data_IF_408491884301
#
_entry.id   IF_408491884301
#
_cell.length_a   1.000
_cell.length_b   1.000
_cell.length_c   1.000
_cell.angle_alpha   90.00
_cell.angle_beta   90.00
_cell.angle_gamma   90.00
#
_symmetry.space_group_name_H-M   'P 1'
#
loop_
_entity.id
_entity.type
_entity.pdbx_description
1 polymer ?
#
# COMPACT_ATOMS: atom_id res chain seq x y z
N UNK A 1 -0.95 -18.04 -12.08
CA UNK A 1 -1.38 -17.18 -11.41
C UNK A 1 -1.11 -16.89 -9.97
N UNK A 2 0.00 -16.05 -9.50
CA UNK A 2 -0.05 -15.95 -8.29
C UNK A 2 -1.03 -14.61 -7.25
N UNK A 3 -1.25 -14.34 -6.14
CA UNK A 3 -1.88 -13.18 -5.11
C UNK A 3 -1.61 -11.80 -6.18
N UNK A 4 -0.41 -11.77 -6.40
CA UNK A 4 0.12 -10.03 -6.97
C UNK A 4 -0.52 -10.14 -8.42
N UNK A 5 -0.65 -11.09 -8.86
CA UNK A 5 -1.72 -10.77 -10.29
C UNK A 5 -2.83 -10.08 -10.37
N UNK A 6 -3.71 -10.58 -9.53
CA UNK A 6 -4.64 -10.27 -8.80
C UNK A 6 -5.10 -9.09 -8.44
N UNK A 7 -3.39 -8.38 -7.58
CA UNK A 7 -3.77 -7.46 -6.98
C UNK A 7 -3.65 -6.38 -8.09
N UNK A 8 -2.81 -6.31 -8.96
CA UNK A 8 -2.15 -5.54 -10.09
C UNK A 8 -3.30 -5.53 -10.86
N UNK A 9 -3.66 -6.30 -11.13
CA UNK A 9 -5.25 -6.33 -12.20
C UNK A 9 -6.31 -5.50 -11.32
N UNK A 10 -6.45 -5.45 -10.21
CA UNK A 10 -7.75 -4.50 -9.58
C UNK A 10 -7.23 -3.06 -9.14
N UNK A 11 -5.79 -2.90 -8.66
CA UNK A 11 -5.42 -1.47 -9.05
C UNK A 11 -5.76 -0.65 -10.44
N UNK A 12 -5.37 -1.63 -11.51
CA UNK A 12 -5.37 -1.49 -12.89
C UNK A 12 -7.05 -1.13 -13.28
N UNK A 13 -7.97 -1.66 -12.87
CA UNK A 13 -9.15 -1.67 -13.45
C UNK A 13 -9.69 -0.41 -12.32
N UNK A 14 -9.04 -0.25 -11.24
CA UNK A 14 -9.43 0.75 -10.36
C UNK A 14 -9.13 2.12 -10.75
N UNK A 15 -8.07 2.37 -11.35
CA UNK A 15 -7.51 3.57 -12.30
C UNK A 15 -8.21 3.87 -13.49
N UNK A 16 -9.09 3.02 -14.13
CA UNK A 16 -9.47 3.47 -15.30
C UNK A 16 -11.19 3.50 -14.45
N UNK A 17 -11.70 2.98 -13.71
CA UNK A 17 -13.04 3.25 -13.32
C UNK A 17 -13.07 2.51 -11.32
N UNK A 18 -12.72 4.32 -10.99
CA UNK A 18 -13.10 3.42 -9.16
C UNK A 18 -13.59 3.21 -8.57
N UNK A 19 -13.29 1.62 -7.85
CA UNK A 19 -14.40 1.37 -6.78
C UNK A 19 -14.61 2.32 -5.95
N UNK A 20 -15.91 2.29 -4.97
CA UNK A 20 -16.16 2.38 -4.38
C UNK A 20 -15.48 1.86 -3.02
N UNK A 21 -15.34 2.35 -1.69
CA UNK A 21 -15.04 1.86 -0.50
C UNK A 21 -15.28 0.58 -0.15
N UNK A 22 -16.53 0.31 -0.60
CA UNK A 22 -17.22 -1.49 -0.06
C UNK A 22 -16.93 -2.12 -1.29
N UNK A 23 -16.67 -1.74 -2.82
CA UNK A 23 -16.44 -3.00 -3.66
C UNK A 23 -14.59 -3.18 -3.38
N UNK A 24 -13.81 -2.24 -3.16
CA UNK A 24 -12.34 -2.52 -2.71
C UNK A 24 -12.17 -3.17 -1.85
N UNK A 25 -12.83 -3.40 -0.46
CA UNK A 25 -13.16 -3.84 0.95
C UNK A 25 -13.17 -4.97 0.93
N UNK A 26 -14.99 -5.69 -0.04
CA UNK A 26 -15.25 -6.82 -0.57
C UNK A 26 -14.22 -8.03 -1.39
N UNK A 27 -13.39 -6.71 -2.29
CA UNK A 27 -12.90 -7.88 -3.50
C UNK A 27 -11.48 -8.05 -2.63
N UNK A 28 -10.56 -7.58 -1.60
CA UNK A 28 -9.41 -7.93 -1.22
C UNK A 28 -9.75 -8.98 0.32
N UNK A 29 -11.09 -8.56 0.75
CA UNK A 29 -11.49 -10.26 1.33
C UNK A 29 -11.94 -11.09 0.70
N UNK A 30 -12.14 -11.02 -0.44
CA UNK A 30 -12.80 -12.19 -1.25
C UNK A 30 -10.87 -13.21 -1.68
N UNK A 31 -9.97 -12.04 -2.35
CA UNK A 31 -8.96 -12.55 -2.33
C UNK A 31 -8.01 -12.97 -1.15
N UNK A 32 -8.59 -12.84 0.17
CA UNK A 32 -7.93 -12.97 1.02
C UNK A 32 -8.66 -14.91 1.30
N UNK A 33 -9.81 -15.05 1.23
CA UNK A 33 -10.51 -16.35 1.40
C UNK A 33 -9.96 -16.77 0.07
N UNK A 34 -10.14 -16.79 -1.16
CA UNK A 34 -9.65 -17.46 -2.43
C UNK A 34 -8.13 -17.66 -1.53
N UNK A 35 -7.03 -17.35 -1.72
CA UNK A 35 -5.62 -17.69 -0.80
C UNK A 35 -5.90 -18.70 0.04
N UNK A 36 -6.69 -18.49 0.97
CA UNK A 36 -7.31 -19.22 2.41
C UNK A 36 -8.13 -20.86 1.89
N UNK A 37 -8.47 -20.90 0.96
CA UNK A 37 -9.03 -21.96 0.27
C UNK A 37 -8.18 -22.36 -0.88
N UNK A 38 -7.14 -22.07 -1.01
CA UNK A 38 -5.53 -23.05 -1.59
C UNK A 38 -6.51 -22.89 -3.26
N UNK A 39 -6.87 -21.29 -3.32
CA UNK A 39 -7.48 -20.77 -5.04
C UNK A 39 -8.07 -22.05 -5.70
N UNK A 40 -9.18 -22.53 -4.83
CA UNK A 40 -10.29 -23.32 -5.75
C UNK A 40 -11.17 -22.27 -6.10
N UNK A 41 -11.31 -22.71 -7.27
CA UNK A 41 -12.14 -21.90 -8.23
C UNK A 41 -13.80 -22.73 -8.61
N UNK A 42 -15.25 -22.68 -8.18
CA UNK A 42 -15.24 -21.06 -7.59
C UNK A 42 -15.25 -21.94 -5.80
N UNK A 43 -14.69 -20.85 -4.89
CA UNK A 43 -14.45 -21.04 -3.54
C UNK A 43 -15.94 -20.11 -2.83
N UNK A 44 -16.09 -20.79 -1.65
CA UNK A 44 -17.06 -20.40 -0.97
C UNK A 44 -17.47 -19.84 -0.01
N UNK A 45 -17.96 -18.39 0.17
CA UNK A 45 -18.58 -17.45 1.03
C UNK A 45 -20.15 -17.23 1.34
N UNK A 46 -20.40 -17.03 2.24
CA UNK A 46 -21.26 -16.95 2.67
C UNK A 46 -22.09 -15.43 2.80
N UNK A 47 -23.02 -14.87 2.50
CA UNK A 47 -23.14 -13.15 1.96
C UNK A 47 -23.68 -12.81 3.67
N UNK A 48 -23.53 -13.68 4.96
CA UNK A 48 -23.52 -13.57 6.48
C UNK A 48 -22.16 -13.37 6.73
N UNK A 49 -21.64 -14.44 6.20
CA UNK A 49 -20.04 -14.04 7.06
C UNK A 49 -19.32 -12.60 6.42
N UNK A 50 -19.69 -12.32 5.15
CA UNK A 50 -19.16 -11.07 4.51
C UNK A 50 -20.19 -10.10 4.91
N UNK A 51 -20.90 -9.66 5.41
CA UNK A 51 -22.11 -8.68 6.12
C UNK A 51 -20.88 -8.67 7.92
N UNK A 52 -21.16 -9.48 8.08
CA UNK A 52 -20.19 -9.71 9.35
C UNK A 52 -19.02 -9.54 9.58
N UNK A 53 -18.03 -9.69 8.81
CA UNK A 53 -16.55 -9.84 8.77
C UNK A 53 -16.10 -8.16 7.89
N UNK A 54 -17.04 -7.50 6.90
CA UNK A 54 -16.92 -6.40 6.45
C UNK A 54 -17.74 -5.31 7.37
N UNK A 55 -18.67 -5.67 8.49
CA UNK A 55 -18.89 -4.72 9.34
C UNK A 55 -20.14 -3.65 8.76
N UNK A 56 -20.80 -4.25 7.74
CA UNK A 56 -22.16 -3.70 6.73
C UNK A 56 -23.56 -4.46 6.47
N UNK A 57 -24.10 -3.32 5.49
CA UNK A 57 -25.04 -4.66 5.20
C UNK A 57 -25.21 -5.28 4.44
N UNK A 58 -26.41 -6.33 4.08
CA UNK A 58 -26.18 -7.18 2.86
C UNK A 58 -26.83 -6.89 1.86
N UNK A 59 -27.09 -5.47 1.80
CA UNK A 59 -27.79 -4.55 0.54
C UNK A 59 -26.67 -4.61 0.59
N UNK A 60 -25.99 -3.72 1.31
CA UNK A 60 -24.44 -3.06 0.52
C UNK A 60 -23.31 -4.28 -0.17
N UNK A 61 -23.04 -5.50 0.59
CA UNK A 61 -22.59 -6.56 0.08
C UNK A 61 -23.22 -6.95 -1.40
N UNK A 62 -24.74 -7.14 -1.66
CA UNK A 62 -25.24 -7.25 -2.70
C UNK A 62 -24.36 -6.62 -3.26
N UNK A 63 -24.98 -4.59 -3.75
CA UNK A 63 -24.72 -3.87 -4.31
C UNK A 63 -22.87 -3.54 -5.12
N UNK A 64 -21.95 -4.28 -3.25
CA UNK A 64 -20.43 -4.09 -4.44
C UNK A 64 -20.22 -5.54 -4.92
N UNK A 65 -20.78 -6.90 -5.28
CA UNK A 65 -20.96 -7.74 -5.50
C UNK A 65 -20.66 -7.07 -7.28
N UNK A 66 -22.15 -6.98 -7.70
CA UNK A 66 -22.75 -6.17 -9.00
C UNK A 66 -21.79 -5.43 -9.44
N UNK A 67 -21.10 -4.52 -9.05
CA UNK A 67 -20.22 -3.67 -9.06
C UNK A 67 -19.15 -4.40 -9.59
N UNK A 68 -18.51 -5.07 -8.82
CA UNK A 68 -16.90 -5.58 -8.82
C UNK A 68 -17.69 -6.55 -10.19
N UNK A 69 -18.42 -6.91 -9.79
CA UNK A 69 -19.36 -8.23 -11.34
C UNK A 69 -19.42 -7.27 -12.95
N UNK A 70 -19.64 -5.98 -12.41
CA UNK A 70 -19.86 -4.95 -14.03
C UNK A 70 -18.34 -4.95 -14.32
N UNK A 71 -17.33 -4.60 -13.53
CA UNK A 71 -15.63 -4.30 -14.13
C UNK A 71 -15.36 -5.61 -14.35
N UNK A 72 -15.82 -6.78 -14.41
CA UNK A 72 -15.02 -8.27 -15.15
C UNK A 72 -13.71 -8.70 -13.72
N UNK A 73 -14.13 -8.22 -12.41
CA UNK A 73 -12.68 -8.46 -11.06
C UNK A 73 -13.68 -9.91 -10.64
N UNK A 74 -15.28 -9.81 -10.18
CA UNK A 74 -15.24 -11.00 -9.96
C UNK A 74 -16.40 -11.59 -10.68
N UNK A 75 -16.77 -13.07 -10.62
CA UNK A 75 -17.79 -13.58 -10.66
C UNK A 75 -18.46 -14.25 -9.92
N UNK A 76 -19.82 -14.76 -9.45
CA UNK A 76 -20.15 -15.19 -8.25
C UNK A 76 -21.93 -15.82 -8.68
N UNK A 77 -22.35 -16.70 -8.17
CA UNK A 77 -23.21 -17.48 -7.75
C UNK A 77 -24.22 -17.55 -7.02
N UNK A 78 -25.42 -16.81 -6.65
CA UNK A 78 -26.05 -16.81 -5.60
C UNK A 78 -25.83 -18.12 -4.84
N UNK A 79 -26.17 -18.36 -3.23
CA UNK A 79 -26.49 -19.05 -2.53
C UNK A 79 -27.95 -19.52 -2.20
N UNK A 80 -28.73 -20.47 -2.31
CA UNK A 80 -30.12 -20.81 -2.55
C UNK A 80 -30.45 -21.11 -0.89
N UNK A 81 -30.12 -20.72 -0.43
CA UNK A 81 -30.25 -20.81 1.72
C UNK A 81 -29.45 -21.30 1.86
N UNK A 82 -29.95 -22.27 2.92
CA UNK A 82 -29.37 -22.73 4.49
C UNK A 82 -29.07 -23.81 3.70
N UNK A 83 -27.22 -24.14 4.07
CA UNK A 83 -26.62 -25.26 2.99
C UNK A 83 -26.08 -25.09 2.07
N UNK A 84 -26.51 -24.09 0.93
CA UNK A 84 -25.94 -23.43 -0.41
C UNK A 84 -25.52 -22.11 -0.18
N UNK A 85 -24.04 -21.93 0.41
CA UNK A 85 -23.39 -20.71 0.24
C UNK A 85 -23.17 -20.03 -1.57
N UNK A 86 -23.26 -19.16 -1.26
CA UNK A 86 -23.13 -18.54 -2.38
C UNK A 86 -21.41 -18.44 -2.97
N UNK A 87 -21.30 -18.69 -4.33
CA UNK A 87 -19.83 -19.21 -4.94
C UNK A 87 -19.30 -18.56 -5.65
N UNK A 88 -17.66 -17.91 -5.53
CA UNK A 88 -17.13 -17.04 -5.80
C UNK A 88 -16.31 -18.03 -6.64
N UNK A 89 -15.93 -16.75 -8.10
CA UNK A 89 -14.48 -16.91 -8.96
C UNK A 89 -13.89 -16.11 -8.98
N UNK A 90 -12.75 -15.33 -8.52
CA UNK A 90 -11.91 -14.01 -8.91
C UNK A 90 -11.59 -14.37 -10.69
N UNK A 91 -11.27 -13.45 -11.17
CA UNK A 91 -11.57 -13.31 -12.58
C UNK A 91 -10.28 -12.43 -13.01
N UNK A 92 -9.48 -13.43 -13.84
CA UNK A 92 -8.08 -12.62 -14.31
C UNK A 92 -7.86 -12.98 -15.89
N UNK A 93 -7.99 -12.26 -16.83
CA UNK A 93 -7.81 -12.55 -17.80
C UNK A 93 -6.47 -13.03 -18.41
N UNK A 94 -5.91 -14.47 -18.98
CA UNK A 94 -4.20 -14.29 -19.64
C UNK A 94 -3.21 -13.50 -20.36
N UNK A 95 -4.61 -12.95 -21.16
CA UNK A 95 -3.67 -11.43 -21.53
C UNK A 95 -3.42 -10.58 -21.11
N UNK A 96 -4.50 -10.46 -20.17
CA UNK A 96 -4.41 -9.13 -18.71
C UNK A 96 -3.15 -9.40 -17.99
N UNK A 97 -2.77 -10.52 -18.07
CA UNK A 97 -1.74 -10.80 -16.88
C UNK A 97 -0.56 -11.07 -17.44
N UNK A 98 -0.40 -11.42 -19.07
CA UNK A 98 0.60 -10.84 -19.36
C UNK A 98 1.01 -9.46 -20.07
N UNK A 99 0.09 -8.81 -20.33
CA UNK A 99 -0.07 -7.47 -20.56
C UNK A 99 0.60 -6.30 -19.23
N UNK A 100 -0.26 -6.86 -18.30
CA UNK A 100 0.14 -6.26 -16.72
C UNK A 100 1.53 -6.86 -16.63
N UNK A 101 1.83 -7.91 -17.15
CA UNK A 101 3.65 -7.74 -16.17
C UNK A 101 4.28 -7.54 -17.75
N UNK A 102 4.24 -7.51 -18.62
CA UNK A 102 4.84 -7.01 -19.16
C UNK A 102 5.27 -5.07 -18.79
N UNK A 103 3.73 -4.75 -19.23
CA UNK A 103 3.87 -2.99 -18.99
C UNK A 103 4.63 -2.88 -17.54
N UNK A 104 4.57 -3.58 -16.44
CA UNK A 104 5.24 -3.44 -15.58
C UNK A 104 7.05 -3.90 -15.61
N UNK A 105 7.14 -4.43 -15.88
CA UNK A 105 8.85 -5.46 -16.47
C UNK A 105 9.38 -4.02 -17.36
N UNK A 106 8.38 -3.38 -18.81
CA UNK A 106 9.14 -2.40 -19.38
C UNK A 106 8.83 -1.29 -18.02
N UNK A 107 8.44 -0.51 -17.55
CA UNK A 107 8.87 0.16 -16.63
C UNK A 107 9.79 0.36 -15.63
N UNK A 108 9.64 -1.06 -15.02
CA UNK A 108 10.73 -1.11 -14.28
C UNK A 108 12.46 -1.01 -14.99
N UNK A 109 12.37 -1.83 -16.28
CA UNK A 109 13.82 -1.77 -17.23
C UNK A 109 13.80 -1.07 -17.32
N UNK A 110 13.26 0.21 -17.78
CA UNK A 110 13.45 1.29 -18.74
C UNK A 110 13.97 2.25 -17.26
N UNK A 111 13.73 2.46 -15.94
CA UNK A 111 13.86 2.59 -15.01
C UNK A 111 15.02 2.54 -14.38
N UNK A 112 15.21 0.61 -14.36
CA UNK A 112 16.58 0.45 -14.19
C UNK A 112 18.11 0.37 -15.00
N UNK A 113 17.31 0.43 -16.38
CA UNK A 113 18.35 1.01 -17.85
C UNK A 113 18.51 2.46 -17.35
N UNK A 114 17.88 3.59 -17.08
CA UNK A 114 18.59 4.60 -17.16
C UNK A 114 19.44 4.42 -15.62
N UNK A 115 19.12 4.17 -14.36
CA UNK A 115 19.83 3.62 -13.44
C UNK A 115 21.47 3.26 -13.45
N UNK A 116 21.84 2.46 -14.79
CA UNK A 116 22.67 1.75 -14.53
C UNK A 116 24.04 2.39 -15.28
N UNK A 117 25.32 3.12 -14.83
CA UNK A 117 26.56 3.44 -15.72
C UNK A 117 27.22 1.88 -16.43
N UNK A 118 27.18 2.02 -17.40
CA UNK A 118 28.04 1.22 -18.21
C UNK A 118 29.44 1.52 -17.70
N UNK A 119 30.03 1.06 -16.53
CA UNK A 119 31.37 0.90 -16.29
C UNK A 119 31.55 -0.45 -15.51
N UNK A 120 31.90 -1.50 -16.28
CA UNK A 120 32.29 -2.70 -16.07
C UNK A 120 33.76 -2.39 -16.64
N UNK A 121 35.24 -2.37 -15.91
CA UNK A 121 36.44 -2.02 -16.37
C UNK A 121 36.96 -3.07 -16.69
N UNK A 122 36.92 -2.80 -18.81
CA UNK A 122 37.87 -4.07 -19.61
C UNK A 122 39.14 -3.81 -18.93
N UNK A 123 40.02 -5.11 -18.30
CA UNK A 123 41.25 -5.03 -18.38
C UNK A 123 41.82 -4.99 -19.42
N UNK A 124 43.15 -3.94 -19.62
CA UNK A 124 44.10 -4.18 -20.94
C UNK A 124 44.51 -4.91 -21.08
N UNK A 125 44.47 -5.74 -21.92
CA UNK A 125 45.39 -6.87 -22.70
C UNK A 125 45.45 -6.14 -24.47
N UNK A 126 47.04 -5.45 -24.41
CA UNK A 126 46.52 -5.00 -25.82
C UNK A 126 47.07 -6.15 -26.69
N UNK A 127 46.57 -6.46 -27.88
CA UNK A 127 47.43 -6.70 -29.25
C UNK A 127 46.97 -5.94 -29.96
N UNK A 128 47.54 -5.56 -31.57
CA UNK A 128 47.65 -4.76 -32.34
C UNK A 128 46.29 -4.69 -33.88
N UNK A 129 46.50 -3.37 -34.25
CA UNK A 129 46.13 -3.35 -35.76
C UNK A 129 45.02 -3.93 -36.41
N UNK A 130 43.54 -3.00 -36.80
CA UNK A 130 43.88 -2.38 -37.99
C UNK A 130 42.62 -1.87 -38.59
N UNK A 131 42.89 -0.08 -39.13
CA UNK A 131 42.53 0.45 -39.79
C UNK A 131 40.52 0.97 -39.47
N UNK A 132 40.67 2.65 -39.51
CA UNK A 132 39.93 3.09 -40.50
C UNK A 132 37.78 3.04 -40.20
N UNK A 133 36.74 3.87 -40.06
CA UNK A 133 37.05 5.34 -40.26
C UNK A 133 35.71 6.54 -39.75
N UNK A 134 35.97 7.37 -39.30
CA UNK A 134 35.85 9.33 -39.38
C UNK A 134 33.87 8.97 -38.65
N UNK A 135 34.27 10.47 -38.61
CA UNK A 135 33.18 11.25 -38.04
C UNK A 135 32.46 11.37 -36.60
N UNK A 136 33.04 12.39 -35.83
CA UNK A 136 32.36 13.86 -36.25
C UNK A 136 30.76 14.05 -35.99
N UNK A 137 30.29 14.68 -35.18
CA UNK A 137 30.44 15.75 -34.17
C UNK A 137 29.25 15.61 -32.86
N UNK A 138 29.30 16.38 -32.03
CA UNK A 138 29.55 17.84 -31.14
C UNK A 138 29.31 17.85 -29.55
N UNK A 139 29.51 18.85 -29.18
CA UNK A 139 29.49 19.62 -28.15
C UNK A 139 28.50 20.70 -27.88
N UNK A 140 28.04 20.53 -26.74
CA UNK A 140 27.06 21.91 -26.53
C UNK A 140 26.57 21.46 -24.83
N UNK A 141 26.44 22.77 -23.77
CA UNK A 141 26.60 22.57 -22.18
C UNK A 141 25.38 22.80 -21.71
N UNK A 142 25.55 22.48 -20.57
CA UNK A 142 24.96 22.88 -18.93
C UNK A 142 24.82 21.95 -18.03
N UNK A 143 25.64 22.52 -17.60
CA UNK A 143 25.14 22.84 -15.57
C UNK A 143 24.80 21.38 -14.66
N UNK A 144 24.90 21.62 -13.25
CA UNK A 144 24.16 20.69 -12.38
C UNK A 144 24.19 19.62 -12.14
N UNK A 145 25.28 19.17 -11.72
CA UNK A 145 25.42 17.73 -11.00
C UNK A 145 24.25 17.97 -9.72
N UNK A 146 23.16 16.91 -9.89
CA UNK A 146 22.33 16.72 -8.55
C UNK A 146 23.08 15.00 -8.15
N UNK A 147 23.48 14.95 -7.54
CA UNK A 147 24.18 13.63 -6.72
C UNK A 147 22.69 12.91 -6.22
N UNK A 148 22.12 11.89 -7.02
CA UNK A 148 20.59 11.35 -5.97
C UNK A 148 21.59 10.29 -4.79
N UNK A 149 21.78 10.74 -3.57
CA UNK A 149 21.79 10.19 -2.62
C UNK A 149 21.05 8.97 -2.29
N UNK A 150 21.44 7.83 -1.64
CA UNK A 150 20.73 6.70 -1.23
C UNK A 150 19.89 6.93 0.08
N UNK A 151 18.52 6.04 0.35
CA UNK A 151 18.21 6.72 1.44
C UNK A 151 19.12 6.34 2.86
N UNK A 152 19.88 5.66 2.54
CA UNK A 152 21.03 5.04 3.80
C UNK A 152 21.97 6.65 4.07
N UNK A 153 22.35 6.86 2.76
CA UNK A 153 23.40 8.11 3.47
C UNK A 153 22.12 9.48 3.50
N UNK A 154 21.24 9.50 2.81
CA UNK A 154 20.07 10.82 3.24
C UNK A 154 19.62 10.61 4.59
N UNK A 155 19.45 9.19 5.33
CA UNK A 155 19.47 9.43 7.35
C UNK A 155 20.83 9.63 7.80
N UNK A 156 21.96 9.24 7.85
CA UNK A 156 23.19 9.46 8.45
C UNK A 156 23.33 11.32 7.95
N UNK A 157 23.51 11.97 6.92
CA UNK A 157 23.18 12.89 6.85
C UNK A 157 22.48 14.07 7.69
N UNK A 158 21.29 13.48 7.70
CA UNK A 158 20.14 14.62 8.05
C UNK A 158 20.45 14.05 9.87
N UNK A 159 20.66 12.69 10.27
CA UNK A 159 20.76 12.11 11.76
C UNK A 159 22.54 13.34 12.05
N UNK A 160 23.21 13.67 11.39
CA UNK A 160 24.42 14.23 12.13
C UNK A 160 24.33 16.02 11.55
N UNK A 161 23.51 16.21 10.82
CA UNK A 161 23.24 17.80 10.91
C UNK A 161 22.29 18.57 12.00
N UNK A 162 23.21 18.24 12.98
CA UNK A 162 22.37 19.26 14.45
C UNK A 162 22.27 19.86 14.30
N UNK A 163 22.34 21.65 13.56
CA UNK A 163 21.91 22.47 13.00
C UNK A 163 20.54 22.30 12.85
N UNK A 164 20.31 21.54 11.96
CA UNK A 164 18.79 21.23 11.22
C UNK A 164 17.88 20.21 12.39
N UNK A 165 18.67 19.79 13.17
CA UNK A 165 17.85 19.11 14.39
C UNK A 165 17.52 19.87 15.40
N UNK A 166 17.94 20.99 15.64
CA UNK A 166 17.78 22.21 16.43
C UNK A 166 16.63 23.21 15.85
N UNK A 167 16.98 23.35 14.42
CA UNK A 167 15.71 23.92 14.18
C UNK A 167 14.29 23.01 13.91
N UNK A 168 14.48 22.19 13.65
CA UNK A 168 13.54 21.07 13.69
C UNK A 168 12.70 20.59 14.99
N UNK A 169 13.38 20.59 16.07
CA UNK A 169 12.67 20.73 17.52
C UNK A 169 12.23 21.93 17.91
N UNK A 170 12.43 23.19 17.55
CA UNK A 170 11.86 24.41 18.00
C UNK A 170 10.84 24.40 16.75
N UNK A 171 10.63 24.35 15.69
CA UNK A 171 9.47 24.33 14.91
C UNK A 171 8.54 23.00 15.42
N UNK A 172 8.83 22.23 16.01
CA UNK A 172 7.99 21.28 16.43
C UNK A 172 7.44 21.89 17.98
N UNK A 173 7.86 22.24 18.95
CA UNK A 173 8.00 23.24 19.62
C UNK A 173 7.02 24.17 19.42
N UNK A 174 6.78 25.09 18.29
CA UNK A 174 5.72 26.08 18.00
C UNK A 174 4.33 25.22 17.88
N UNK A 175 4.76 24.50 17.18
CA UNK A 175 3.09 23.04 17.38
C UNK A 175 2.84 22.05 18.59
N UNK A 176 3.22 22.78 19.84
CA UNK A 176 3.19 22.40 20.76
C UNK A 176 3.74 20.74 21.09
N UNK A 177 4.54 20.24 20.03
CA UNK A 177 5.28 19.06 20.52
C UNK A 177 6.86 19.18 20.79
N UNK A 178 6.61 18.57 22.22
CA UNK A 178 8.64 18.66 22.91
C UNK A 178 9.01 17.34 22.72
N UNK A 179 9.90 16.70 21.91
CA UNK A 179 11.20 16.18 22.16
C UNK A 179 12.10 16.26 22.37
N UNK A 180 12.89 15.47 23.32
CA UNK A 180 14.21 15.22 23.56
C UNK A 180 15.39 15.00 22.30
N UNK A 181 16.79 15.47 22.81
CA UNK A 181 17.37 15.75 21.06
C UNK A 181 17.66 13.95 20.58
N UNK A 182 17.23 13.11 21.83
CA UNK A 182 17.35 11.69 21.33
C UNK A 182 16.12 11.35 20.74
N UNK A 183 14.92 11.23 21.34
CA UNK A 183 13.92 10.90 20.79
C UNK A 183 13.41 11.51 19.34
N UNK A 184 13.91 12.42 19.09
CA UNK A 184 13.58 13.36 17.90
C UNK A 184 14.37 12.61 16.71
N UNK A 185 15.62 12.58 17.40
CA UNK A 185 16.92 11.33 16.03
C UNK A 185 16.59 9.46 16.08
N UNK A 186 15.29 9.00 16.96
CA UNK A 186 14.47 7.97 16.99
C UNK A 186 13.40 8.38 16.21
N UNK A 187 12.71 9.24 15.92
CA UNK A 187 11.51 9.96 15.28
C UNK A 187 11.85 9.92 13.62
N UNK A 188 13.65 10.48 13.65
CA UNK A 188 13.99 10.92 12.32
C UNK A 188 14.26 9.30 11.04
N UNK A 189 15.19 7.76 12.41
CA UNK A 189 15.00 6.62 11.94
C UNK A 189 13.74 6.20 11.88
N UNK A 190 12.98 6.20 12.35
CA UNK A 190 11.18 5.55 12.20
C UNK A 190 10.69 6.12 11.24
N UNK A 191 11.10 7.25 10.40
CA UNK A 191 10.80 7.66 9.40
C UNK A 191 11.30 7.64 8.19
N UNK A 192 12.22 6.85 8.58
CA UNK A 192 13.23 6.49 6.82
C UNK A 192 13.03 4.98 7.36
N UNK A 193 13.18 4.32 8.07
CA UNK A 193 12.37 2.81 8.51
C UNK A 193 10.81 2.47 7.60
N UNK A 194 10.26 3.66 7.89
CA UNK A 194 8.46 3.84 7.01
C UNK A 194 8.73 4.20 5.22
N UNK A 195 10.27 4.84 5.22
CA UNK A 195 9.64 4.78 4.01
C UNK A 195 10.64 4.43 3.12
N UNK A 196 11.63 3.06 3.49
CA UNK A 196 11.78 2.08 2.82
C UNK A 196 10.92 0.24 3.13
N UNK A 197 10.25 0.72 4.04
CA UNK A 197 9.03 -0.36 4.33
C UNK A 197 7.97 0.07 2.56
N UNK A 198 7.88 1.12 2.43
CA UNK A 198 6.92 1.57 1.27
C UNK A 198 7.77 2.13 -0.17
N UNK A 199 9.32 1.18 -0.05
CA UNK A 199 9.71 1.54 -1.48
C UNK A 199 9.95 2.87 -1.98
N UNK A 200 10.18 3.55 -0.92
CA UNK A 200 10.60 4.71 -1.75
C UNK A 200 11.97 4.93 -1.90
N UNK A 201 12.22 4.82 -3.65
CA UNK A 201 13.58 5.46 -3.88
C UNK A 201 13.88 6.78 -3.55
N UNK A 202 14.63 7.63 -3.14
CA UNK A 202 15.30 9.20 -3.67
C UNK A 202 14.56 10.34 -3.37
N UNK A 203 14.88 11.17 -2.85
CA UNK A 203 14.00 12.29 -2.68
C UNK A 203 15.08 13.37 -2.21
N UNK A 204 14.95 14.47 -3.17
CA UNK A 204 15.45 15.62 -2.54
C UNK A 204 15.92 16.44 -1.33
N UNK A 205 17.50 16.69 -1.16
CA UNK A 205 17.62 16.97 0.77
C UNK A 205 16.60 17.77 1.02
N UNK A 206 16.33 18.72 0.63
CA UNK A 206 15.13 19.77 0.95
C UNK A 206 13.97 19.46 0.97
N UNK A 207 13.21 18.60 0.19
CA UNK A 207 12.23 18.04 0.67
C UNK A 207 12.12 17.09 1.69
N UNK A 208 13.07 16.09 2.00
CA UNK A 208 13.23 15.02 3.29
C UNK A 208 12.97 16.16 4.33
N UNK A 209 13.55 16.95 4.64
CA UNK A 209 14.07 18.06 5.44
C UNK A 209 12.61 18.34 6.35
N UNK A 210 11.14 18.66 5.20
CA UNK A 210 9.95 19.11 5.30
C UNK A 210 9.20 17.97 5.42
N UNK A 211 9.30 16.71 4.77
CA UNK A 211 8.61 15.73 4.77
C UNK A 211 8.69 14.69 6.47
N UNK A 212 9.86 14.96 6.82
CA UNK A 212 10.41 14.47 8.25
C UNK A 212 9.41 15.56 8.88
N UNK A 213 8.78 16.45 9.20
CA UNK A 213 9.03 17.59 9.71
C UNK A 213 7.27 17.15 9.67
N UNK A 214 6.34 16.85 8.78
CA UNK A 214 5.07 16.69 8.26
C UNK A 214 4.81 15.40 8.92
N UNK A 215 5.06 14.44 9.11
CA UNK A 215 5.19 13.00 9.23
C UNK A 215 5.06 12.78 10.39
N UNK A 216 6.47 13.65 11.59
CA UNK A 216 6.08 13.76 12.82
C UNK A 216 4.79 14.56 13.53
N UNK A 217 4.89 15.57 12.87
CA UNK A 217 3.55 16.34 13.00
C UNK A 217 2.22 15.86 12.76
N UNK A 218 1.99 14.85 11.92
CA UNK A 218 1.02 14.19 11.68
C UNK A 218 0.69 12.86 12.80
N UNK A 219 1.92 12.13 12.69
CA UNK A 219 2.13 11.08 13.76
C UNK A 219 1.51 12.05 15.04
N UNK A 220 2.49 12.71 15.57
CA UNK A 220 1.42 13.16 17.65
C UNK A 220 0.52 13.84 17.27
N UNK A 221 -0.59 14.19 15.92
CA UNK A 221 -1.71 14.71 16.16
C UNK A 221 -3.31 13.56 15.78
N UNK A 222 -2.38 12.34 15.25
CA UNK A 222 -3.14 10.96 15.27
C UNK A 222 -3.28 10.34 16.72
N UNK A 223 -2.07 10.25 17.30
CA UNK A 223 -1.88 9.57 18.48
C UNK A 223 -2.61 10.20 19.44
N UNK A 224 -2.46 11.33 19.89
CA UNK A 224 -3.12 12.35 20.74
C UNK A 224 -4.32 12.97 20.24
N UNK A 225 -4.74 12.74 18.98
CA UNK A 225 -6.23 13.06 18.83
C UNK A 225 -7.12 12.07 18.79
N UNK A 226 -7.09 10.77 19.05
CA UNK A 226 -8.34 9.66 18.87
C UNK A 226 -9.00 9.13 20.35
N UNK A 227 -8.36 9.81 21.28
CA UNK A 227 -9.05 9.63 22.60
C UNK A 227 -10.51 10.08 22.35
N UNK A 228 -11.36 10.59 21.26
CA UNK A 228 -12.61 11.26 21.21
C UNK A 228 -13.16 11.33 20.39
N UNK A 229 -13.62 9.48 20.32
CA UNK A 229 -15.09 8.76 19.88
C UNK A 229 -15.53 7.67 20.02
N UNK A 230 -14.98 7.18 20.89
CA UNK A 230 -15.92 5.80 21.16
C UNK A 230 -17.63 6.57 21.83
N UNK A 231 -18.43 6.59 21.13
CA UNK A 231 -19.57 7.11 21.45
C UNK A 231 -20.42 6.02 20.59
N UNK A 232 -19.92 4.46 21.75
CA UNK A 232 -21.01 3.54 21.90
C UNK A 232 -22.21 4.12 22.47
N UNK A 233 -23.35 4.44 22.14
CA UNK A 233 -24.62 4.15 22.96
C UNK A 233 -24.54 2.83 22.56
N UNK A 234 -23.94 2.25 24.01
CA UNK A 234 -24.73 0.83 24.82
C UNK A 234 -26.41 1.48 25.11
N UNK A 235 -27.16 0.87 24.23
CA UNK A 235 -28.42 1.08 24.67
C UNK A 235 -28.43 0.20 25.61
N UNK A 236 -28.29 0.34 27.27
CA UNK A 236 -28.56 -0.11 28.66
C UNK A 236 -30.39 -0.74 28.40
N UNK A 237 -30.30 -1.15 27.57
CA UNK A 237 -31.57 -2.17 28.13
C UNK A 237 -31.23 -3.15 28.97
N UNK A 238 -32.12 -2.72 30.31
CA UNK A 238 -32.63 -3.08 31.46
C UNK A 238 -33.17 -4.42 31.53
N UNK A 239 -32.70 -5.15 31.03
CA UNK A 239 -33.70 -7.06 30.84
C UNK A 239 -33.31 -7.20 32.69
N UNK A 240 -34.50 -6.57 33.22
CA UNK A 240 -35.28 -6.76 34.41
C UNK A 240 -35.82 -8.02 34.51
N UNK A 241 -35.31 -8.94 35.10
CA UNK A 241 -35.48 -10.73 35.65
C UNK A 241 -37.17 -10.45 35.89
N UNK A 242 -38.17 -10.83 35.21
CA UNK A 242 -39.69 -11.11 35.65
C UNK A 242 -39.82 -12.49 35.90
N UNK A 243 -39.39 -12.43 37.16
CA UNK A 243 -39.84 -14.25 38.11
C UNK A 243 -39.72 -15.50 37.79
N UNK A 244 -38.78 -16.31 38.81
CA UNK A 244 -38.46 -17.54 38.96
C UNK A 244 -39.38 -19.04 37.78
N UNK A 245 -40.48 -18.04 37.56
CA UNK A 245 -41.33 -19.29 37.02
C UNK A 245 -41.58 -19.80 35.68
N UNK A 246 -40.94 -18.87 34.98
CA UNK A 246 -41.00 -19.50 33.53
C UNK A 246 -39.83 -20.34 32.57
N UNK A 247 -38.94 -20.81 33.70
CA UNK A 247 -38.26 -22.17 33.67
C UNK A 247 -38.84 -23.41 33.96
N UNK A 248 -39.81 -23.82 33.27
CA UNK A 248 -40.09 -25.27 33.57
C UNK A 248 -40.44 -25.65 32.40
N UNK A 249 -39.53 -25.95 31.31
CA UNK A 249 -39.84 -26.85 30.08
C UNK A 249 -39.60 -28.27 30.98
N UNK A 250 -40.68 -29.10 30.24
CA UNK A 250 -40.47 -30.68 30.69
C UNK A 250 -39.32 -31.69 29.50
N UNK A 251 -38.73 -32.20 30.49
CA UNK A 251 -38.16 -33.70 29.73
C UNK A 251 -38.07 -34.58 30.81
#
# INVERSE_FOLDING_TARGET
MGIYDYMNHFWFENENDPCSLSEGVLYFYLLYEANRQHWASPFKVSTQMLAARLNTSKQNVMKARDGLRKRGLIDFSKGEGKGKPALYTLRLSEEQSQSLSQLMTQQLTESLASELPQSLPHSNIKEENTTKEVGEEKQYPSSNSKVVLTLSELMEKLLNDNSWLLGLSERLAKNKIILNGEELKDKVREFFSEQEHKGCKGKEEADCREYVFNWIKYKYKNYYGNESKCNGQISTIKIEANRPEDYTGYC
#
